data_IF_584437473583
#
_entry.id   IF_584437473583
#
_cell.length_a   1.000
_cell.length_b   1.000
_cell.length_c   1.000
_cell.angle_alpha   90.00
_cell.angle_beta   90.00
_cell.angle_gamma   90.00
#
_symmetry.space_group_name_H-M   'P 1'
#
loop_
_entity.id
_entity.type
_entity.pdbx_description
1 polymer ?
#
# COMPACT_ATOMS: atom_id res chain seq x y z
N UNK A 1 -1.02 -44.30 18.53
CA UNK A 1 0.39 -44.31 18.58
C UNK A 1 0.94 -43.89 17.40
N UNK A 2 1.97 -42.52 17.29
CA UNK A 2 2.23 -41.54 18.24
C UNK A 2 1.79 -40.30 17.18
N UNK A 3 1.42 -39.17 17.89
CA UNK A 3 1.84 -37.90 17.60
C UNK A 3 2.61 -37.30 18.24
N UNK A 4 3.64 -36.59 17.59
CA UNK A 4 4.98 -35.87 18.04
C UNK A 4 4.78 -34.73 17.10
N UNK A 5 4.76 -33.30 17.28
CA UNK A 5 5.51 -32.49 17.97
C UNK A 5 6.37 -31.87 17.31
N UNK A 6 6.41 -30.62 16.42
CA UNK A 6 6.91 -29.83 16.21
C UNK A 6 6.35 -28.17 16.24
N UNK A 7 6.29 -27.12 17.47
CA UNK A 7 5.61 -26.18 17.58
C UNK A 7 6.70 -25.95 18.74
N UNK A 8 8.00 -25.62 18.50
CA UNK A 8 8.72 -24.92 19.00
C UNK A 8 9.74 -24.05 18.89
N UNK A 9 10.04 -23.06 17.76
CA UNK A 9 11.13 -21.99 17.80
C UNK A 9 11.14 -20.79 16.92
N UNK A 10 9.53 -20.07 16.68
CA UNK A 10 9.34 -18.77 16.01
C UNK A 10 8.95 -17.60 16.87
N UNK A 11 9.08 -17.92 18.27
CA UNK A 11 8.34 -17.66 19.26
C UNK A 11 9.26 -16.25 19.73
N UNK A 12 10.80 -16.11 19.61
CA UNK A 12 12.49 -15.87 20.23
C UNK A 12 12.17 -14.17 20.19
N UNK A 13 11.31 -13.66 18.84
CA UNK A 13 12.42 -12.16 18.69
C UNK A 13 10.81 -11.42 18.85
N UNK A 14 9.65 -11.19 19.39
CA UNK A 14 8.58 -10.71 19.74
C UNK A 14 8.81 -10.00 21.43
N UNK A 15 9.33 -10.69 22.14
CA UNK A 15 9.86 -10.61 23.29
C UNK A 15 10.85 -9.30 23.86
N UNK A 16 11.72 -8.80 23.10
CA UNK A 16 13.06 -8.24 23.43
C UNK A 16 12.58 -7.18 23.19
N UNK A 17 11.56 -6.34 23.16
CA UNK A 17 11.64 -5.10 23.70
C UNK A 17 9.86 -4.40 24.20
N UNK A 18 9.78 -5.61 25.69
CA UNK A 18 8.44 -4.58 26.43
C UNK A 18 8.95 -3.65 27.80
N UNK A 19 9.75 -3.08 26.60
CA UNK A 19 9.40 -1.87 27.75
C UNK A 19 8.46 -1.55 28.33
N UNK A 20 7.63 -2.51 28.91
CA UNK A 20 6.44 -1.35 30.20
C UNK A 20 6.74 -0.76 30.46
N UNK A 21 6.16 0.77 30.12
CA UNK A 21 5.50 2.11 30.44
C UNK A 21 4.42 1.32 31.31
N UNK A 22 4.61 0.46 32.58
CA UNK A 22 3.81 0.70 33.41
C UNK A 22 3.59 1.95 34.20
N UNK A 23 1.71 2.27 34.05
CA UNK A 23 1.77 3.72 34.28
C UNK A 23 1.91 4.17 35.73
N UNK A 24 2.73 3.49 36.67
CA UNK A 24 2.91 3.80 37.42
C UNK A 24 4.20 4.88 38.09
N UNK A 25 4.62 5.40 36.93
CA UNK A 25 5.54 6.44 37.32
C UNK A 25 5.03 7.83 36.91
N UNK A 26 4.06 8.41 36.74
CA UNK A 26 3.90 9.51 36.25
C UNK A 26 2.73 10.40 37.50
N UNK A 27 3.25 11.47 37.89
CA UNK A 27 2.95 12.06 39.23
C UNK A 27 1.81 12.53 39.19
N UNK A 28 0.69 12.50 39.56
CA UNK A 28 -0.27 13.06 40.00
C UNK A 28 -1.16 14.70 39.89
N UNK A 29 -0.01 15.00 39.24
CA UNK A 29 -0.29 16.37 39.20
C UNK A 29 -0.14 17.30 37.77
N UNK A 30 -1.13 16.60 37.12
CA UNK A 30 -1.76 17.04 35.28
C UNK A 30 -3.24 16.69 35.12
N UNK A 31 -3.80 18.54 35.32
CA UNK A 31 -5.37 17.89 34.93
C UNK A 31 -6.30 17.19 33.92
N UNK A 32 -5.48 16.86 33.01
CA UNK A 32 -5.32 15.93 32.10
C UNK A 32 -5.09 14.75 32.29
N UNK A 33 -6.04 13.56 32.90
CA UNK A 33 -6.41 12.31 33.38
C UNK A 33 -6.12 11.62 31.71
N UNK A 34 -5.02 11.43 32.02
CA UNK A 34 -4.56 10.26 30.83
C UNK A 34 -4.90 9.02 31.14
N UNK A 35 -5.91 8.78 30.45
CA UNK A 35 -6.95 7.56 30.69
C UNK A 35 -5.94 6.27 30.07
N UNK A 36 -5.15 6.11 30.99
CA UNK A 36 -4.74 4.45 30.42
C UNK A 36 -5.15 3.58 30.50
N UNK A 37 -5.57 2.89 29.18
CA UNK A 37 -6.52 1.76 29.14
C UNK A 37 -5.77 0.40 30.37
N UNK A 38 -6.80 0.10 31.41
CA UNK A 38 -6.26 -1.40 32.16
C UNK A 38 -6.37 -2.48 31.60
N UNK A 39 -5.49 -3.57 32.51
CA UNK A 39 -5.37 -4.46 31.73
C UNK A 39 -6.15 -4.88 31.26
N UNK A 40 -7.75 -5.10 31.87
CA UNK A 40 -8.94 -5.66 30.94
C UNK A 40 -9.23 -4.57 29.13
N UNK A 41 -9.15 -3.66 29.81
CA UNK A 41 -9.50 -3.09 28.33
C UNK A 41 -8.57 -3.06 27.48
N UNK A 42 -6.94 -3.24 27.57
CA UNK A 42 -5.82 -3.42 26.86
C UNK A 42 -6.62 -4.77 26.30
N UNK A 43 -6.56 -5.65 26.63
CA UNK A 43 -6.88 -7.33 26.34
C UNK A 43 -7.78 -6.96 25.25
N UNK A 44 -9.09 -6.81 25.70
CA UNK A 44 -10.06 -6.43 24.88
C UNK A 44 -9.50 -5.89 23.39
N UNK A 45 -9.05 -4.71 23.68
CA UNK A 45 -8.33 -3.61 21.95
C UNK A 45 -7.67 -4.70 21.61
N UNK A 46 -6.83 -5.70 22.33
CA UNK A 46 -5.85 -6.92 21.42
C UNK A 46 -6.54 -7.88 20.71
N UNK A 47 -7.34 -8.29 21.03
CA UNK A 47 -8.35 -9.42 20.70
C UNK A 47 -9.38 -8.87 19.60
N UNK A 48 -9.87 -7.46 19.82
CA UNK A 48 -10.43 -7.07 18.85
C UNK A 48 -9.43 -6.57 17.54
N UNK A 49 -8.42 -6.74 17.78
CA UNK A 49 -7.41 -6.20 16.35
C UNK A 49 -7.16 -7.74 15.82
N UNK A 50 -6.69 -8.35 16.99
CA UNK A 50 -5.96 -9.74 16.34
C UNK A 50 -7.83 -10.75 15.74
N UNK A 51 -8.87 -10.44 16.08
CA UNK A 51 -10.13 -10.56 15.95
C UNK A 51 -10.21 -9.99 13.76
N UNK A 52 -9.63 -8.88 13.56
CA UNK A 52 -10.36 -7.92 12.81
C UNK A 52 -9.24 -8.55 11.79
N UNK A 53 -7.76 -8.68 12.17
CA UNK A 53 -7.02 -9.28 11.47
C UNK A 53 -6.84 -10.87 10.86
N UNK A 54 -7.91 -11.70 11.53
CA UNK A 54 -8.25 -12.71 11.49
C UNK A 54 -9.09 -13.46 9.87
N UNK A 55 -9.92 -12.10 9.81
CA UNK A 55 -11.17 -11.81 8.88
C UNK A 55 -10.04 -11.68 7.30
N UNK A 56 -8.92 -11.41 7.77
CA UNK A 56 -7.89 -10.67 6.30
C UNK A 56 -8.76 -9.65 5.83
N UNK A 57 -8.17 -9.08 4.24
CA UNK A 57 -8.64 -7.88 3.98
C UNK A 57 -9.88 -7.19 3.62
N UNK A 58 -10.21 -5.78 3.79
CA UNK A 58 -11.58 -5.21 4.32
C UNK A 58 -11.30 -4.30 3.40
N UNK A 59 -11.30 -4.70 2.13
CA UNK A 59 -11.46 -4.13 0.77
C UNK A 59 -12.68 -3.46 0.75
N UNK A 60 -13.13 -2.13 0.41
CA UNK A 60 -14.22 -1.51 -0.04
C UNK A 60 -15.38 -2.05 -0.63
N UNK A 61 -16.95 -2.49 0.07
CA UNK A 61 -17.97 -3.21 -0.53
C UNK A 61 -17.45 -4.43 0.21
N UNK A 62 -16.30 -5.21 0.45
CA UNK A 62 -16.35 -6.81 0.37
C UNK A 62 -17.24 -6.75 2.08
N UNK A 63 -17.31 -8.37 2.63
CA UNK A 63 -17.82 -8.98 3.45
C UNK A 63 -17.35 -8.51 4.63
N UNK A 64 -15.52 -8.97 4.69
CA UNK A 64 -14.90 -8.23 5.75
C UNK A 64 -15.25 -7.14 6.13
N UNK A 65 -15.09 -6.04 5.31
CA UNK A 65 -15.26 -4.64 5.39
C UNK A 65 -16.85 -4.12 6.21
N UNK A 66 -17.93 -4.58 5.90
CA UNK A 66 -19.31 -4.66 6.28
C UNK A 66 -19.55 -5.54 7.47
N UNK A 67 -18.79 -6.64 7.70
CA UNK A 67 -18.70 -7.13 9.26
C UNK A 67 -18.25 -6.38 10.30
N UNK A 68 -16.85 -5.65 9.99
CA UNK A 68 -16.52 -4.60 10.68
C UNK A 68 -16.99 -3.73 10.83
N UNK A 69 -17.77 -2.89 9.93
CA UNK A 69 -18.85 -1.86 9.58
C UNK A 69 -20.26 -2.04 10.69
N UNK A 70 -20.59 -2.81 10.91
CA UNK A 70 -21.52 -3.75 11.78
C UNK A 70 -21.15 -3.86 13.18
N UNK A 71 -19.76 -4.66 13.13
CA UNK A 71 -19.49 -4.65 15.14
C UNK A 71 -18.87 -3.54 15.38
N UNK A 72 -18.29 -2.86 14.72
CA UNK A 72 -18.37 -1.20 15.47
C UNK A 72 -19.80 -0.41 15.68
N UNK A 73 -20.45 -0.43 14.86
CA UNK A 73 -21.85 -0.24 14.58
C UNK A 73 -22.59 -0.95 16.32
N UNK A 74 -22.61 -2.00 16.63
CA UNK A 74 -22.77 -2.29 17.46
C UNK A 74 -21.90 -1.95 18.90
N UNK A 75 -20.74 -1.79 18.81
CA UNK A 75 -20.13 -1.64 19.91
C UNK A 75 -20.22 -0.05 20.29
N UNK A 76 -20.62 0.81 19.14
CA UNK A 76 -20.93 1.98 19.63
C UNK A 76 -22.49 1.99 20.21
N UNK A 77 -23.94 1.69 19.63
CA UNK A 77 -24.46 1.52 20.18
C UNK A 77 -24.69 0.82 21.94
N UNK A 78 -23.71 -0.29 21.62
CA UNK A 78 -24.13 -1.02 22.89
C UNK A 78 -22.48 -0.17 24.45
N UNK A 79 -21.86 0.92 23.89
CA UNK A 79 -21.79 2.74 24.70
C UNK A 79 -22.08 3.30 25.23
N UNK A 80 -23.93 3.52 24.44
CA UNK A 80 -24.89 4.67 24.51
C UNK A 80 -24.87 5.15 23.62
N UNK A 81 -23.90 5.04 22.19
CA UNK A 81 -23.97 6.13 21.00
C UNK A 81 -25.20 6.01 20.33
N UNK A 82 -25.37 7.33 19.57
CA UNK A 82 -26.96 6.91 19.12
C UNK A 82 -25.84 7.10 17.78
N UNK A 83 -26.17 5.68 16.38
CA UNK A 83 -25.49 5.27 15.49
C UNK A 83 -26.39 5.44 13.57
N UNK A 84 -25.57 6.32 12.95
CA UNK A 84 -26.35 6.90 11.54
C UNK A 84 -25.08 6.04 10.80
N UNK A 85 -25.99 5.47 10.17
CA UNK A 85 -25.27 4.57 8.66
C UNK A 85 -25.47 5.84 8.13
N UNK A 86 -23.95 6.15 7.07
CA UNK A 86 -24.10 6.44 5.87
C UNK A 86 -23.72 5.90 4.75
N UNK A 87 -24.28 5.29 3.68
CA UNK A 87 -24.79 4.27 2.81
C UNK A 87 -24.63 5.42 1.45
N UNK A 88 -23.09 4.63 0.63
CA UNK A 88 -22.54 5.20 -0.76
C UNK A 88 -22.33 4.07 -1.83
N UNK A 89 -23.00 4.21 -2.69
CA UNK A 89 -22.72 3.36 -4.15
C UNK A 89 -21.59 3.81 -4.90
N UNK A 90 -21.06 3.24 -5.88
CA UNK A 90 -20.23 3.59 -6.38
C UNK A 90 -19.89 2.68 -7.10
N UNK A 91 -18.87 2.49 -8.60
CA UNK A 91 -18.25 1.89 -9.17
C UNK A 91 -17.50 1.25 -8.87
N UNK A 92 -17.24 -0.01 -8.06
CA UNK A 92 -15.87 -0.83 -8.06
C UNK A 92 -14.90 -1.34 -9.28
N UNK A 93 -14.50 -0.52 -9.12
CA UNK A 93 -12.94 -1.47 -10.00
C UNK A 93 -12.26 -2.38 -9.77
N UNK A 94 -12.55 -3.44 -9.81
CA UNK A 94 -12.09 -4.68 -9.16
C UNK A 94 -11.04 -5.62 -10.09
N UNK A 95 -9.38 -5.59 -10.32
CA UNK A 95 -8.78 -6.72 -10.95
C UNK A 95 -9.18 -8.08 -10.60
N UNK A 96 -9.89 -8.78 -11.36
CA UNK A 96 -9.30 -10.28 -11.17
C UNK A 96 -8.26 -11.27 -11.39
N UNK A 97 -7.87 -10.51 -12.18
CA UNK A 97 -6.52 -11.21 -12.77
C UNK A 97 -5.37 -10.44 -13.38
N UNK A 98 -3.97 -10.62 -13.09
CA UNK A 98 -3.04 -9.97 -13.95
C UNK A 98 -2.13 -11.09 -13.47
N UNK A 99 -1.14 -11.02 -14.77
CA UNK A 99 0.02 -11.58 -14.88
C UNK A 99 1.16 -10.74 -16.27
N UNK A 100 2.23 -11.09 -16.04
CA UNK A 100 3.57 -10.67 -16.82
C UNK A 100 3.99 -12.06 -17.31
N UNK A 101 4.60 -11.78 -18.38
CA UNK A 101 5.46 -12.70 -19.67
C UNK A 101 6.32 -11.39 -20.31
N UNK A 102 7.65 -11.98 -20.44
CA UNK A 102 8.66 -11.83 -21.19
C UNK A 102 9.12 -12.59 -22.37
N UNK A 103 9.11 -12.31 -23.37
CA UNK A 103 9.32 -12.91 -24.58
C UNK A 103 11.18 -12.04 -24.71
N UNK A 104 11.97 -12.99 -24.56
CA UNK A 104 13.27 -12.71 -24.98
C UNK A 104 13.65 -13.05 -26.64
N UNK A 105 14.61 -12.43 -26.95
CA UNK A 105 15.14 -12.62 -28.44
C UNK A 105 14.97 -13.81 -28.93
N UNK A 106 15.21 -14.51 -28.38
CA UNK A 106 15.84 -16.13 -28.58
C UNK A 106 14.29 -17.11 -29.11
N UNK A 107 13.08 -16.16 -28.56
CA UNK A 107 12.02 -16.94 -28.30
C UNK A 107 11.67 -17.27 -27.02
N UNK A 108 12.22 -17.43 -26.31
CA UNK A 108 12.20 -18.20 -24.82
C UNK A 108 11.10 -17.33 -23.95
N UNK A 109 10.17 -17.49 -23.47
CA UNK A 109 8.66 -16.99 -22.34
C UNK A 109 9.16 -17.31 -21.18
N UNK A 110 9.25 -16.14 -20.90
CA UNK A 110 9.55 -16.04 -19.26
C UNK A 110 8.07 -15.45 -18.08
N UNK A 111 7.62 -16.44 -17.27
CA UNK A 111 6.65 -15.79 -16.39
C UNK A 111 7.08 -14.74 -15.57
N UNK A 112 6.60 -13.88 -15.47
CA UNK A 112 7.50 -12.66 -14.41
C UNK A 112 6.51 -12.37 -13.18
N UNK A 113 7.27 -12.17 -11.80
CA UNK A 113 6.82 -11.87 -11.21
C UNK A 113 5.79 -10.50 -10.69
N UNK A 114 5.03 -10.46 -10.53
CA UNK A 114 4.00 -9.27 -10.48
C UNK A 114 3.50 -9.31 -8.84
N UNK A 115 3.70 -8.17 -8.35
CA UNK A 115 3.47 -7.80 -7.06
C UNK A 115 1.93 -7.22 -6.69
N UNK A 116 1.47 -6.40 -8.07
CA UNK A 116 0.14 -5.78 -7.67
C UNK A 116 -0.58 -5.44 -9.62
N UNK A 117 -1.18 -5.07 -9.31
CA UNK A 117 -2.20 -4.25 -10.15
C UNK A 117 -2.10 -2.45 -10.16
N UNK A 118 -2.09 -1.89 -11.35
CA UNK A 118 -2.07 -0.38 -10.63
C UNK A 118 -3.54 0.17 -10.81
N UNK A 119 -4.00 0.46 -9.75
CA UNK A 119 -5.80 0.88 -9.90
C UNK A 119 -6.39 1.52 -10.81
N UNK A 120 -7.44 1.08 -11.42
CA UNK A 120 -8.24 1.85 -12.51
C UNK A 120 -7.64 1.67 -13.71
N UNK A 121 -6.72 0.90 -14.13
CA UNK A 121 -6.34 0.60 -15.14
C UNK A 121 -7.02 0.14 -16.08
N UNK A 122 -6.54 -0.22 -17.35
CA UNK A 122 -7.66 -0.48 -18.51
C UNK A 122 -7.48 -2.06 -18.59
N UNK A 123 -8.47 -2.69 -19.05
CA UNK A 123 -8.36 -3.99 -19.77
C UNK A 123 -7.48 -4.58 -21.08
N UNK A 124 -6.92 -5.62 -20.49
CA UNK A 124 -5.92 -6.06 -21.57
C UNK A 124 -6.71 -6.96 -22.88
N UNK A 125 -7.65 -7.39 -22.10
CA UNK A 125 -8.50 -7.89 -23.11
C UNK A 125 -8.41 -9.58 -22.42
N UNK A 126 -9.08 -10.89 -23.17
CA UNK A 126 -8.50 -12.07 -22.59
C UNK A 126 -7.21 -12.59 -23.89
N UNK A 127 -6.71 -11.55 -24.71
CA UNK A 127 -5.89 -11.97 -25.67
C UNK A 127 -4.60 -11.59 -24.57
N UNK A 128 -4.23 -10.63 -23.74
CA UNK A 128 -3.21 -9.15 -23.46
C UNK A 128 -2.94 -8.51 -24.48
N UNK A 129 -2.22 -7.86 -23.97
CA UNK A 129 -1.24 -6.84 -24.70
C UNK A 129 0.46 -7.86 -24.98
N UNK A 130 0.83 -7.27 -25.92
CA UNK A 130 2.00 -7.69 -26.39
C UNK A 130 2.41 -6.74 -27.27
N UNK A 131 3.61 -5.92 -26.76
CA UNK A 131 4.37 -5.13 -27.68
C UNK A 131 5.77 -5.50 -27.07
N UNK A 132 7.09 -4.52 -27.69
CA UNK A 132 8.13 -4.33 -27.39
C UNK A 132 8.23 -3.52 -26.25
N UNK A 133 9.07 -4.14 -25.55
CA UNK A 133 9.76 -3.15 -24.17
C UNK A 133 9.82 -1.69 -24.45
N UNK A 134 9.69 -0.89 -24.07
CA UNK A 134 10.19 0.79 -23.92
C UNK A 134 10.76 0.93 -22.52
N UNK A 135 11.90 1.31 -22.40
CA UNK A 135 12.71 1.33 -20.78
C UNK A 135 12.80 3.21 -20.64
N UNK A 136 11.83 3.87 -19.67
CA UNK A 136 11.79 5.43 -19.75
C UNK A 136 12.78 5.63 -18.71
N UNK A 137 13.18 4.87 -17.88
CA UNK A 137 14.11 5.08 -16.47
C UNK A 137 13.36 5.27 -15.52
N UNK A 138 13.54 5.85 -14.50
CA UNK A 138 13.13 6.40 -13.17
C UNK A 138 12.03 7.43 -13.11
N UNK A 139 11.07 7.13 -12.47
CA UNK A 139 9.99 7.95 -12.41
C UNK A 139 10.51 8.89 -11.21
N UNK A 140 10.80 9.98 -11.22
CA UNK A 140 11.57 11.24 -10.72
C UNK A 140 10.42 11.78 -9.37
N UNK A 141 11.07 12.72 -8.78
CA UNK A 141 9.95 13.40 -7.89
C UNK A 141 10.38 15.05 -7.78
N UNK A 142 9.58 16.08 -7.82
CA UNK A 142 10.24 17.71 -7.61
C UNK A 142 10.96 17.41 -6.21
N UNK A 143 11.69 18.69 -5.92
CA UNK A 143 11.78 19.20 -4.22
C UNK A 143 11.04 18.97 -3.47
N UNK A 144 9.91 18.99 -3.88
CA UNK A 144 8.60 19.34 -2.86
C UNK A 144 8.05 17.61 -2.28
N UNK A 145 8.69 16.68 -3.18
CA UNK A 145 8.74 15.46 -3.35
C UNK A 145 6.91 14.70 -3.77
N UNK A 146 6.43 16.09 -4.82
CA UNK A 146 5.55 15.43 -5.82
C UNK A 146 5.97 15.06 -6.78
N UNK A 147 5.57 14.13 -7.72
CA UNK A 147 5.32 13.15 -8.86
C UNK A 147 6.00 14.24 -10.25
N UNK A 148 7.17 13.85 -10.56
CA UNK A 148 7.58 14.55 -11.77
C UNK A 148 7.73 13.48 -13.31
N UNK A 149 6.52 13.20 -13.61
CA UNK A 149 6.06 12.14 -14.99
C UNK A 149 7.26 12.84 -16.13
N UNK A 150 8.09 14.10 -16.50
CA UNK A 150 8.93 14.46 -17.10
C UNK A 150 10.07 13.63 -17.15
N UNK A 151 10.83 12.74 -15.72
CA UNK A 151 12.10 12.62 -15.92
C UNK A 151 11.88 11.05 -16.60
N UNK A 152 10.32 10.50 -17.22
CA UNK A 152 10.42 9.52 -18.14
C UNK A 152 10.93 9.81 -19.40
N UNK A 153 11.72 8.87 -19.78
CA UNK A 153 11.97 9.11 -21.39
C UNK A 153 10.82 8.50 -22.17
N UNK A 154 9.88 9.16 -23.30
CA UNK A 154 8.86 9.23 -23.82
C UNK A 154 9.36 9.13 -25.48
N UNK A 155 10.54 9.52 -25.20
CA UNK A 155 10.84 9.64 -26.92
C UNK A 155 11.10 8.75 -27.73
N UNK A 156 11.35 8.42 -29.10
CA UNK A 156 11.26 6.86 -29.59
C UNK A 156 10.20 5.92 -29.35
N UNK A 157 9.12 6.12 -28.77
CA UNK A 157 8.17 5.22 -28.61
C UNK A 157 7.97 4.51 -30.69
N UNK A 158 7.83 3.14 -30.26
CA UNK A 158 8.04 2.64 -31.92
C UNK A 158 6.49 2.27 -32.40
N UNK A 159 6.37 2.84 -33.29
CA UNK A 159 5.40 3.31 -33.64
C UNK A 159 3.74 1.95 -34.17
N UNK A 160 4.34 1.03 -33.75
CA UNK A 160 3.59 -0.30 -33.35
C UNK A 160 3.42 -0.08 -32.19
N UNK A 161 3.29 0.56 -31.40
CA UNK A 161 3.17 0.21 -30.02
C UNK A 161 3.93 -0.26 -29.36
N UNK A 162 4.34 0.08 -27.67
CA UNK A 162 5.11 -0.54 -26.82
C UNK A 162 4.59 -0.97 -25.40
N UNK A 163 5.35 -1.17 -24.54
CA UNK A 163 5.01 -1.95 -22.69
C UNK A 163 6.08 -0.84 -22.17
N UNK A 164 5.36 0.49 -22.10
CA UNK A 164 5.91 1.28 -21.10
C UNK A 164 6.81 0.46 -19.82
N UNK A 165 8.05 0.47 -19.72
CA UNK A 165 8.38 0.15 -18.60
C UNK A 165 9.38 1.86 -17.69
N UNK A 166 9.06 1.29 -16.18
CA UNK A 166 10.28 2.28 -15.79
C UNK A 166 10.26 1.31 -14.07
N UNK A 167 11.22 2.18 -13.67
CA UNK A 167 11.66 2.11 -12.12
C UNK A 167 11.08 3.13 -11.37
N UNK A 168 10.35 2.80 -10.33
CA UNK A 168 9.55 3.48 -9.45
C UNK A 168 9.59 3.28 -7.65
N UNK A 169 10.67 4.30 -7.46
CA UNK A 169 11.67 4.58 -6.18
C UNK A 169 10.29 5.09 -5.42
N UNK A 170 10.75 4.38 -3.71
CA UNK A 170 9.49 4.84 -2.93
C UNK A 170 10.50 5.36 -1.62
N UNK A 171 10.30 7.35 -1.83
CA UNK A 171 10.52 7.68 -1.13
C UNK A 171 10.03 7.71 0.20
N UNK A 172 11.52 7.83 1.33
CA UNK A 172 11.07 7.68 2.62
C UNK A 172 10.65 9.09 3.10
N UNK A 173 9.18 9.86 3.66
CA UNK A 173 8.72 11.17 3.98
C UNK A 173 8.28 10.53 5.96
N UNK A 174 9.35 11.85 6.20
CA UNK A 174 9.14 12.53 7.62
C UNK A 174 7.90 12.81 7.95
N UNK A 175 7.07 12.26 8.38
CA UNK A 175 5.82 13.14 8.92
C UNK A 175 5.72 13.91 10.60
N UNK A 176 7.28 13.94 11.17
CA UNK A 176 7.56 15.07 11.51
C UNK A 176 7.34 16.37 10.95
N UNK A 177 7.04 16.82 9.52
CA UNK A 177 7.13 17.92 8.93
C UNK A 177 5.95 18.73 9.29
N UNK A 178 6.26 20.52 8.99
CA UNK A 178 4.92 21.44 9.88
C UNK A 178 3.99 20.83 9.26
N UNK A 179 3.59 20.07 8.05
CA UNK A 179 1.94 20.05 6.98
C UNK A 179 1.68 18.95 7.45
N UNK A 180 2.07 18.32 8.95
CA UNK A 180 1.68 16.67 9.57
C UNK A 180 1.10 16.97 10.87
N UNK A 181 -0.20 17.15 11.25
CA UNK A 181 -0.76 17.05 12.25
C UNK A 181 -1.17 15.52 12.65
N UNK A 182 -1.49 15.36 14.19
CA UNK A 182 -2.27 14.45 14.86
C UNK A 182 -3.23 14.63 14.42
N UNK A 183 -4.20 13.89 13.72
CA UNK A 183 -5.73 14.55 14.17
C UNK A 183 -6.36 13.07 15.25
N UNK A 184 -7.13 13.76 16.17
CA UNK A 184 -7.95 12.93 17.42
C UNK A 184 -7.60 12.60 18.40
N UNK A 185 -5.76 13.24 18.44
CA UNK A 185 -4.86 12.73 19.84
C UNK A 185 -5.55 13.86 20.93
N UNK A 186 -6.09 13.71 22.04
CA UNK A 186 -5.79 14.27 23.54
C UNK A 186 -4.16 14.16 23.80
N UNK A 187 -3.42 13.77 23.37
CA UNK A 187 -1.76 13.81 23.77
C UNK A 187 -1.25 14.60 22.85
N UNK A 188 -0.57 15.68 23.52
CA UNK A 188 0.35 16.01 23.11
C UNK A 188 1.57 16.02 22.14
N UNK A 189 1.71 16.39 20.62
CA UNK A 189 2.48 15.66 19.39
C UNK A 189 4.59 15.43 20.49
N UNK A 190 4.47 16.48 21.44
CA UNK A 190 5.92 16.11 22.25
C UNK A 190 5.68 14.86 22.98
N UNK A 191 5.14 14.14 23.37
CA UNK A 191 4.79 13.20 24.42
C UNK A 191 4.58 11.90 24.01
N UNK A 192 4.58 12.01 22.29
CA UNK A 192 4.47 10.66 22.16
C UNK A 192 5.68 9.99 21.74
N UNK A 193 6.37 9.23 22.17
CA UNK A 193 7.56 8.89 21.85
C UNK A 193 8.28 8.52 20.21
N UNK A 194 7.11 7.69 19.86
CA UNK A 194 7.13 7.02 18.62
C UNK A 194 7.04 7.88 17.18
N UNK A 195 6.72 9.30 17.89
CA UNK A 195 6.49 10.87 16.90
C UNK A 195 7.77 10.94 16.83
N UNK A 196 8.97 10.81 17.37
CA UNK A 196 10.57 11.59 16.98
C UNK A 196 11.14 11.19 15.57
N UNK A 197 10.46 10.42 15.04
CA UNK A 197 11.10 9.66 13.94
C UNK A 197 9.91 8.92 13.06
N UNK A 198 8.80 9.84 13.01
CA UNK A 198 7.96 8.97 12.09
C UNK A 198 7.98 9.43 10.76
N UNK A 199 8.99 8.02 10.11
CA UNK A 199 9.44 7.97 8.74
C UNK A 199 8.52 6.78 8.25
N UNK A 200 8.00 7.03 7.00
CA UNK A 200 7.48 5.87 6.73
C UNK A 200 8.67 5.69 5.20
N UNK A 201 9.30 4.34 5.13
CA UNK A 201 10.25 4.21 4.26
C UNK A 201 9.18 4.08 2.74
N UNK A 202 8.23 3.87 2.79
CA UNK A 202 7.11 3.75 2.00
C UNK A 202 6.20 4.38 1.50
N UNK A 203 6.42 6.20 1.40
CA UNK A 203 5.50 7.18 1.38
C UNK A 203 5.47 7.16 0.15
N UNK A 204 4.20 7.30 -0.23
CA UNK A 204 4.04 7.06 -1.82
C UNK A 204 3.38 7.99 -2.23
N UNK A 205 3.84 9.13 -2.65
CA UNK A 205 3.32 10.71 -3.37
C UNK A 205 2.37 10.17 -4.36
N UNK A 206 1.66 10.36 -4.50
CA UNK A 206 0.85 10.26 -6.04
C UNK A 206 1.19 10.16 -7.11
N UNK A 207 1.77 9.25 -7.83
CA UNK A 207 2.80 9.49 -9.06
C UNK A 207 1.94 9.01 -10.05
N UNK A 208 0.69 10.18 -10.43
CA UNK A 208 -0.14 9.99 -11.66
C UNK A 208 0.84 9.96 -13.33
N UNK A 209 0.16 9.03 -14.19
CA UNK A 209 0.40 8.99 -15.48
C UNK A 209 -0.81 9.69 -16.07
N UNK A 210 -0.45 10.34 -17.15
CA UNK A 210 -1.31 10.62 -17.92
C UNK A 210 -1.81 9.65 -18.73
N UNK A 211 -2.53 8.44 -18.65
CA UNK A 211 -3.18 7.65 -19.30
C UNK A 211 -3.27 7.39 -20.55
N UNK A 212 -4.64 8.66 -20.73
CA UNK A 212 -4.65 9.27 -22.41
C UNK A 212 -3.27 9.60 -22.85
N UNK A 213 -2.77 10.23 -22.35
CA UNK A 213 -1.55 11.02 -23.47
C UNK A 213 -0.37 9.68 -23.78
N UNK A 214 -0.80 8.64 -22.54
CA UNK A 214 0.06 7.55 -23.13
C UNK A 214 -0.41 6.53 -24.20
N UNK A 215 -1.63 6.12 -24.05
CA UNK A 215 -2.29 5.61 -25.59
C UNK A 215 -2.47 6.17 -26.43
N UNK A 216 -2.20 7.58 -26.41
CA UNK A 216 -2.65 8.69 -28.10
C UNK A 216 -0.73 8.80 -28.63
N UNK A 217 0.47 8.63 -27.54
CA UNK A 217 1.52 7.80 -27.90
C UNK A 217 1.83 6.38 -28.78
N UNK A 218 0.67 5.47 -28.41
CA UNK A 218 0.73 4.32 -29.02
C UNK A 218 1.66 3.37 -27.43
N UNK A 219 1.30 3.60 -26.26
CA UNK A 219 1.67 2.92 -25.26
C UNK A 219 0.45 2.12 -25.14
N UNK A 220 1.07 0.46 -25.06
CA UNK A 220 -0.31 -0.54 -25.25
C UNK A 220 -0.33 -0.83 -23.51
N UNK A 221 0.50 -0.66 -22.76
CA UNK A 221 0.52 -0.98 -21.61
C UNK A 221 1.31 -0.78 -20.46
N UNK A 222 1.78 -0.52 -19.19
CA UNK A 222 2.38 0.03 -18.61
C UNK A 222 3.21 -1.38 -17.55
N UNK A 223 4.19 -0.75 -17.04
CA UNK A 223 5.18 -1.60 -15.99
C UNK A 223 6.21 -0.65 -15.16
N UNK A 224 5.36 -0.59 -13.87
CA UNK A 224 5.76 -0.48 -12.90
C UNK A 224 6.89 -0.87 -12.33
N UNK A 225 8.04 -0.62 -11.72
CA UNK A 225 8.95 -1.25 -10.70
C UNK A 225 9.03 -0.78 -9.67
N UNK A 226 9.01 -1.71 -8.36
CA UNK A 226 9.35 -1.20 -7.04
C UNK A 226 11.18 -1.12 -6.75
N UNK A 227 11.33 -0.15 -6.33
CA UNK A 227 12.40 0.09 -6.30
C UNK A 227 13.07 -0.16 -4.68
N UNK A 228 14.05 -0.98 -4.23
CA UNK A 228 14.11 -1.03 -2.89
C UNK A 228 13.29 -1.51 -1.61
N UNK A 229 12.26 -2.32 -2.36
CA UNK A 229 10.91 -2.61 -1.52
C UNK A 229 10.92 -4.10 -2.16
N UNK A 230 10.74 -5.13 -1.54
CA UNK A 230 10.66 -6.76 -1.30
C UNK A 230 9.46 -6.72 -1.85
N UNK A 231 8.96 -8.35 -2.55
CA UNK A 231 8.06 -8.87 -3.22
C UNK A 231 6.96 -8.71 -2.30
N UNK A 232 8.09 -9.39 -0.89
CA UNK A 232 6.44 -9.44 0.33
C UNK A 232 5.92 -8.04 0.84
N UNK A 233 6.32 -6.92 0.78
CA UNK A 233 6.45 -5.78 1.40
C UNK A 233 5.35 -4.71 -0.08
N UNK A 234 6.06 -5.16 -1.18
CA UNK A 234 4.93 -4.80 -2.22
C UNK A 234 4.00 -5.28 -2.66
N UNK A 235 3.38 -6.48 -1.96
CA UNK A 235 2.32 -7.47 -2.71
C UNK A 235 1.08 -6.77 -2.37
N UNK A 236 0.18 -6.07 -3.30
CA UNK A 236 -1.07 -5.66 -3.51
C UNK A 236 -0.79 -4.12 -3.25
N UNK A 237 0.71 -3.59 -2.63
CA UNK A 237 0.47 -2.25 -2.48
C UNK A 237 0.13 -1.40 -3.85
N UNK A 238 -0.63 -0.49 -3.48
CA UNK A 238 -0.48 0.67 -4.85
C UNK A 238 -0.66 1.74 -4.40
N UNK A 239 0.21 2.87 -5.34
CA UNK A 239 0.00 4.71 -4.72
C UNK A 239 -1.24 5.17 -4.97
N UNK A 240 -1.34 5.87 -3.85
CA UNK A 240 -3.14 6.77 -3.71
C UNK A 240 -3.17 7.25 -5.48
N UNK A 241 -3.82 7.06 -5.88
CA UNK A 241 -3.96 7.37 -7.40
C UNK A 241 -5.38 7.60 -7.73
N UNK A 242 -5.60 9.27 -8.25
CA UNK A 242 -6.67 9.81 -8.91
C UNK A 242 -7.45 8.74 -9.41
N UNK A 243 -8.74 8.25 -8.73
CA UNK A 243 -9.12 7.68 -9.83
C UNK A 243 -10.19 8.58 -10.83
N UNK A 244 -10.32 7.94 -12.42
CA UNK A 244 -10.40 8.37 -13.59
C UNK A 244 -12.07 9.19 -13.30
N UNK A 245 -12.33 10.51 -13.35
CA UNK A 245 -13.92 10.99 -12.59
C UNK A 245 -14.98 9.93 -13.25
N UNK A 246 -16.00 10.24 -12.52
CA UNK A 246 -17.69 9.03 -13.18
C UNK A 246 -17.28 7.63 -12.89
N UNK A 247 -16.12 7.24 -12.43
CA UNK A 247 -15.78 5.36 -12.59
C UNK A 247 -15.34 5.15 -14.03
N UNK A 248 -14.59 5.67 -14.27
CA UNK A 248 -13.92 5.60 -15.75
C UNK A 248 -13.02 4.87 -15.36
N UNK A 249 -12.30 3.95 -16.35
CA UNK A 249 -11.26 3.31 -16.20
C UNK A 249 -9.94 3.74 -17.16
N UNK A 250 -9.08 3.88 -16.99
CA UNK A 250 -7.96 4.00 -17.94
C UNK A 250 -7.88 3.09 -19.08
N UNK A 251 -7.64 3.25 -20.43
CA UNK A 251 -7.37 2.65 -21.31
C UNK A 251 -6.13 1.42 -21.53
N UNK A 252 -5.14 1.56 -20.25
CA UNK A 252 -3.76 0.84 -21.02
C UNK A 252 -3.68 0.04 -19.72
N UNK A 253 -4.04 -1.34 -19.90
CA UNK A 253 -3.66 -2.03 -19.08
C UNK A 253 -1.92 -1.96 -18.02
N UNK A 254 -2.35 -1.87 -16.68
CA UNK A 254 -1.11 -1.46 -16.39
C UNK A 254 -0.72 -2.31 -14.89
N UNK A 255 0.29 -2.55 -14.66
CA UNK A 255 0.62 -3.40 -13.10
C UNK A 255 1.99 -3.29 -12.65
N UNK A 256 2.14 -3.79 -10.98
CA UNK A 256 3.15 -3.18 -10.44
C UNK A 256 4.26 -4.93 -10.87
N UNK A 257 5.46 -4.55 -10.68
CA UNK A 257 6.34 -5.74 -11.09
C UNK A 257 7.51 -5.31 -9.97
N UNK A 258 7.94 -6.51 -9.16
CA UNK A 258 9.91 -6.44 -9.15
C UNK A 258 10.41 -5.77 -9.94
N UNK A 259 11.91 -5.01 -9.74
CA UNK A 259 12.81 -4.52 -10.25
C UNK A 259 13.68 -5.89 -10.63
N UNK A 260 13.77 -6.18 -11.95
CA UNK A 260 14.43 -7.82 -12.38
C UNK A 260 15.82 -7.57 -12.48
N UNK A 261 16.80 -6.64 -12.45
CA UNK A 261 17.49 -6.17 -12.22
C UNK A 261 18.51 -4.81 -11.15
N UNK A 262 18.39 -5.01 -10.35
CA UNK A 262 19.20 -4.26 -9.41
C UNK A 262 20.82 -5.57 -9.77
N UNK A 263 21.74 -4.10 -10.26
CA UNK A 263 23.31 -4.31 -10.01
C UNK A 263 23.69 -4.13 -9.04
N UNK A 264 23.28 -3.73 -8.00
CA UNK A 264 23.60 -3.49 -6.73
C UNK A 264 23.56 -4.56 -5.62
N UNK A 265 23.99 -5.15 -4.71
CA UNK A 265 23.82 -5.90 -3.67
C UNK A 265 23.27 -5.15 -2.84
N UNK A 266 22.69 -6.05 -2.13
CA UNK A 266 22.43 -5.15 -0.35
C UNK A 266 23.47 -4.91 0.11
N UNK A 267 23.23 -3.04 0.44
CA UNK A 267 24.37 -2.66 1.09
C UNK A 267 24.61 -3.02 2.75
N UNK A 268 25.49 -4.47 2.65
CA UNK A 268 26.25 -5.18 4.00
C UNK A 268 26.51 -4.05 5.28
#
# INVERSE_FOLDING_TARGET
MLWATVLSTLVAAASANQQQLACSDIPAQSLHAHTCLDQPAQQLLYDRLFQTNLRGPRWTGNENQNTLVASVSESMQLAGLTVEHLDYSFYAWDARWWSLRLRLKNGTILGLPTTGYWPYSGNSGPQGRTAPVHDAGTYGLFDNQTANPATLNLNGLPQNGSILFFDNPSPTRNYSQPNYGLYGSSVPVKDIPELGNLTNPHWQSAKTLNFTALKEMGVMGVIASWVDTSDEDAALQFLPEVAPPNGTFNDVPSLWSRQPWSSTPPAT
#
